data_IF_478177482220
#
_entry.id   IF_478177482220
#
_cell.length_a   1.000
_cell.length_b   1.000
_cell.length_c   1.000
_cell.angle_alpha   90.00
_cell.angle_beta   90.00
_cell.angle_gamma   90.00
#
_symmetry.space_group_name_H-M   'P 1'
#
loop_
_entity.id
_entity.type
_entity.pdbx_description
1 polymer ?
#
# COMPACT_ATOMS: atom_id res chain seq x y z
N UNK A 1 -0.43 5.42 17.78
CA UNK A 1 -0.14 6.66 16.58
C UNK A 1 -1.22 6.40 15.58
N UNK A 2 -1.81 6.83 14.60
CA UNK A 2 -2.77 6.60 14.06
C UNK A 2 -2.32 6.15 12.51
N UNK A 3 -3.00 5.23 11.80
CA UNK A 3 -2.52 4.86 10.32
C UNK A 3 -2.97 4.60 9.31
N UNK A 4 -2.90 5.64 8.26
CA UNK A 4 -4.13 5.13 7.37
C UNK A 4 -3.06 4.22 5.97
N UNK A 5 -4.15 3.27 5.81
CA UNK A 5 -2.69 2.40 4.23
C UNK A 5 -3.59 2.99 3.10
N UNK A 6 -2.76 3.04 1.84
CA UNK A 6 -3.38 3.25 0.86
C UNK A 6 -2.78 1.59 -0.18
N UNK A 7 -3.74 1.37 -0.77
CA UNK A 7 -3.90 0.15 -1.08
C UNK A 7 -4.50 0.13 -2.33
N UNK A 8 -4.19 -0.91 -3.37
CA UNK A 8 -4.94 -0.67 -5.37
C UNK A 8 -3.90 -1.01 -6.26
N UNK A 9 -4.58 -1.53 -7.26
CA UNK A 9 -3.95 -2.06 -8.12
C UNK A 9 -2.57 -1.43 -8.92
N UNK A 10 -1.50 -2.62 -9.52
CA UNK A 10 -0.63 -2.05 -9.79
C UNK A 10 -0.57 -0.60 -10.82
N UNK A 11 0.13 0.52 -11.04
CA UNK A 11 -0.92 1.39 -11.87
C UNK A 11 -1.76 2.48 -11.56
N UNK A 12 -2.32 2.74 -10.18
CA UNK A 12 -3.58 3.15 -9.70
C UNK A 12 -3.52 4.44 -9.17
N UNK A 13 -1.70 4.87 -9.39
CA UNK A 13 -1.64 6.23 -8.42
C UNK A 13 -1.07 5.69 -6.65
N UNK A 14 -1.12 5.18 -6.13
CA UNK A 14 -1.24 5.16 -5.22
C UNK A 14 -0.06 5.34 -4.14
N UNK A 15 1.63 5.67 -4.85
CA UNK A 15 2.69 6.54 -4.56
C UNK A 15 2.37 8.21 -4.35
N UNK A 16 1.79 7.72 -5.57
CA UNK A 16 1.64 9.73 -5.93
C UNK A 16 0.12 10.44 -4.59
N UNK A 17 -1.06 9.79 -4.60
CA UNK A 17 -1.81 9.41 -3.93
C UNK A 17 -1.69 9.79 -2.04
N UNK A 18 -0.47 8.84 -1.48
CA UNK A 18 0.12 8.70 -0.59
C UNK A 18 0.73 10.04 -0.12
N UNK A 19 1.93 10.28 -0.83
CA UNK A 19 2.81 11.37 -0.92
C UNK A 19 2.00 12.63 -0.75
N UNK A 20 1.03 13.11 -1.89
CA UNK A 20 0.27 14.29 -1.52
C UNK A 20 -0.86 13.85 -0.13
N UNK A 21 -1.38 13.11 0.13
CA UNK A 21 -2.15 13.00 1.48
C UNK A 21 -0.63 12.73 2.77
N UNK A 22 0.20 12.49 2.03
CA UNK A 22 1.17 12.68 3.54
C UNK A 22 1.49 14.09 3.98
N UNK A 23 2.06 14.52 2.37
CA UNK A 23 2.30 16.40 2.26
C UNK A 23 1.15 17.29 2.82
N UNK A 24 -0.13 16.82 2.43
CA UNK A 24 -1.81 17.97 3.29
C UNK A 24 -1.89 17.35 4.79
N UNK A 25 -0.90 16.41 5.40
CA UNK A 25 -1.68 15.98 6.86
C UNK A 25 -0.44 16.32 7.77
N UNK A 26 0.70 16.77 6.93
CA UNK A 26 2.01 17.27 7.24
C UNK A 26 2.55 15.79 8.35
N UNK A 27 2.83 14.58 7.67
CA UNK A 27 3.11 13.18 8.51
C UNK A 27 4.21 12.60 7.80
N UNK A 28 4.87 11.52 8.02
CA UNK A 28 5.65 10.58 7.48
C UNK A 28 4.61 9.62 6.66
N UNK A 29 5.61 8.89 5.00
CA UNK A 29 4.93 7.84 4.42
C UNK A 29 5.61 7.33 3.99
N UNK A 30 5.66 6.23 3.66
CA UNK A 30 6.40 4.95 3.90
C UNK A 30 5.64 3.72 2.37
N UNK A 31 6.49 3.73 1.03
CA UNK A 31 6.21 3.01 -0.09
C UNK A 31 6.34 1.33 0.47
N UNK A 32 5.78 0.68 0.78
CA UNK A 32 6.37 -0.80 0.83
C UNK A 32 7.23 -1.41 -0.21
N UNK A 33 7.07 -0.78 -1.78
CA UNK A 33 7.53 -1.36 -2.90
C UNK A 33 9.24 -0.58 -2.67
N UNK A 34 9.15 0.60 -2.36
CA UNK A 34 10.33 1.30 -2.24
C UNK A 34 10.88 0.60 -1.04
N UNK A 35 10.66 0.40 0.02
CA UNK A 35 11.24 -0.11 1.20
C UNK A 35 11.94 -1.68 0.99
N UNK A 36 11.02 -2.45 0.12
CA UNK A 36 12.07 -4.05 -0.46
C UNK A 36 12.66 -3.52 -1.12
N UNK A 37 12.75 -2.85 -2.61
CA UNK A 37 13.88 -2.22 -2.98
C UNK A 37 15.20 -1.71 -2.43
N UNK A 38 15.17 -0.90 -1.73
CA UNK A 38 16.01 -1.02 -0.86
C UNK A 38 16.68 -1.50 -0.41
N UNK A 39 15.82 -2.65 0.87
CA UNK A 39 16.25 -3.55 1.78
C UNK A 39 16.51 -4.73 1.43
N UNK A 40 15.58 -5.50 0.41
CA UNK A 40 15.99 -6.70 -0.07
C UNK A 40 16.82 -6.92 -0.48
N UNK A 41 17.38 -8.11 -0.14
CA UNK A 41 18.39 -8.90 -0.72
C UNK A 41 18.26 -10.83 -0.95
N UNK A 42 19.30 -11.33 -1.69
CA UNK A 42 18.93 -12.57 -1.93
C UNK A 42 17.83 -12.80 -2.44
N UNK A 43 16.82 -14.02 -2.12
CA UNK A 43 16.05 -14.66 -2.48
C UNK A 43 14.57 -13.90 -2.61
N UNK A 44 14.58 -12.26 -1.21
CA UNK A 44 13.29 -11.45 -1.68
C UNK A 44 14.06 -10.85 -2.38
N UNK A 45 14.90 -9.85 -2.74
CA UNK A 45 14.96 -9.31 -4.24
C UNK A 45 14.89 -9.71 -5.19
N UNK A 46 14.91 -11.15 -5.53
CA UNK A 46 14.45 -12.17 -6.74
C UNK A 46 13.16 -12.16 -7.13
N UNK A 47 12.42 -12.48 -5.98
CA UNK A 47 10.90 -12.64 -6.13
C UNK A 47 10.37 -11.13 -6.27
N UNK A 48 11.09 -10.48 -6.23
CA UNK A 48 10.48 -8.91 -6.17
C UNK A 48 10.88 -8.46 -7.51
N UNK A 49 11.75 -9.06 -8.33
CA UNK A 49 11.91 -8.43 -9.80
C UNK A 49 11.43 -9.61 -10.20
N UNK A 50 10.90 -11.12 -10.04
CA UNK A 50 9.94 -11.81 -10.66
C UNK A 50 8.34 -11.21 -10.37
N UNK A 51 8.04 -10.35 -9.86
CA UNK A 51 6.76 -9.76 -9.74
C UNK A 51 6.18 -10.39 -8.73
N UNK A 52 6.81 -11.02 -7.81
CA UNK A 52 5.85 -12.02 -7.25
C UNK A 52 5.93 -11.33 -5.57
N UNK A 53 4.97 -11.78 -4.60
CA UNK A 53 5.24 -10.94 -3.29
C UNK A 53 5.75 -11.84 -2.21
N UNK A 54 6.90 -10.90 -1.60
CA UNK A 54 7.96 -11.37 -0.89
C UNK A 54 7.31 -11.91 0.05
N UNK A 55 8.27 -12.66 1.31
CA UNK A 55 8.12 -13.10 2.18
C UNK A 55 7.12 -12.02 3.37
N UNK A 56 5.98 -12.83 4.22
CA UNK A 56 5.56 -11.86 4.84
C UNK A 56 6.00 -11.89 6.15
N UNK A 57 6.96 -12.38 6.73
CA UNK A 57 7.75 -11.76 8.06
C UNK A 57 8.39 -11.02 7.44
N UNK A 58 9.46 -10.95 5.95
CA UNK A 58 10.36 -10.01 5.62
C UNK A 58 9.44 -8.61 5.59
N UNK A 59 8.32 -8.59 5.47
CA UNK A 59 7.30 -7.59 4.84
C UNK A 59 7.48 -6.69 5.99
N UNK A 60 6.99 -7.34 7.30
CA UNK A 60 6.20 -6.88 8.16
C UNK A 60 7.29 -6.54 9.05
N UNK A 61 8.64 -7.18 9.20
CA UNK A 61 9.65 -6.47 9.53
C UNK A 61 10.36 -5.36 9.14
N UNK A 62 10.07 -5.05 8.02
CA UNK A 62 10.26 -3.46 7.09
C UNK A 62 9.08 -2.78 7.51
N UNK A 63 8.34 -3.17 8.24
CA UNK A 63 6.98 -2.01 8.69
C UNK A 63 7.42 -1.74 9.62
N UNK A 64 7.56 -2.88 10.64
CA UNK A 64 8.33 -2.79 12.16
C UNK A 64 9.27 -1.48 12.29
N UNK A 65 10.20 -1.57 11.30
CA UNK A 65 11.24 -0.75 11.49
C UNK A 65 11.39 0.75 10.69
N UNK A 66 10.26 0.81 10.27
CA UNK A 66 9.52 2.37 9.72
C UNK A 66 8.77 3.10 11.09
N UNK A 67 7.76 2.03 11.67
CA UNK A 67 7.02 2.71 12.34
C UNK A 67 7.98 3.43 13.99
N UNK A 68 9.28 1.76 13.98
CA UNK A 68 10.07 2.43 15.18
C UNK A 68 10.71 3.41 14.74
N UNK A 69 11.19 3.95 14.08
CA UNK A 69 11.82 5.36 13.24
C UNK A 69 11.34 6.70 13.52
N UNK A 70 9.73 6.43 13.44
CA UNK A 70 8.66 7.72 13.93
C UNK A 70 7.62 7.74 15.10
N UNK A 71 7.83 6.48 15.51
CA UNK A 71 6.09 6.22 17.13
C UNK A 71 6.89 7.59 17.98
N UNK A 72 7.97 8.15 18.17
CA UNK A 72 7.98 8.62 19.11
C UNK A 72 7.71 10.61 18.76
N UNK A 73 8.17 10.62 17.54
CA UNK A 73 8.17 12.18 16.56
C UNK A 73 7.09 12.12 16.06
N UNK A 74 6.08 11.23 15.57
CA UNK A 74 4.93 11.50 14.73
C UNK A 74 3.52 10.91 15.47
N UNK A 75 2.56 11.48 15.16
CA UNK A 75 1.16 11.28 15.72
C UNK A 75 -0.04 9.77 14.61
N UNK A 76 0.64 10.28 13.10
CA UNK A 76 0.12 9.36 12.32
C UNK A 76 0.98 9.36 11.01
N UNK A 77 1.18 8.10 10.45
CA UNK A 77 1.55 7.87 9.37
C UNK A 77 0.59 7.05 8.23
N UNK A 78 1.42 7.49 7.03
CA UNK A 78 0.58 6.88 5.67
C UNK A 78 1.76 5.43 5.43
N UNK A 79 1.11 4.46 5.20
CA UNK A 79 1.71 2.99 4.42
C UNK A 79 0.78 2.67 3.52
N UNK A 80 1.73 2.92 2.40
CA UNK A 80 1.62 2.33 0.63
C UNK A 80 1.84 1.86 0.24
N UNK A 81 0.60 0.25 -0.28
CA UNK A 81 1.20 -0.71 -0.34
C UNK A 81 0.93 -1.92 0.31
N UNK A 82 0.73 -1.98 1.80
CA UNK A 82 0.65 -3.04 2.63
C UNK A 82 -1.10 -2.74 3.52
N UNK A 83 -1.71 -3.65 4.35
CA UNK A 83 -1.41 -5.00 4.04
C UNK A 83 -2.13 -5.72 2.62
N UNK A 84 -0.85 -6.83 1.91
CA UNK A 84 -1.46 -7.42 1.02
C UNK A 84 -2.19 -8.90 0.72
N UNK A 85 -1.67 -9.52 2.13
CA UNK A 85 -2.54 -10.35 2.46
C UNK A 85 -2.29 -10.74 4.39
N UNK A 86 -3.30 -11.76 4.22
CA UNK A 86 -3.95 -12.14 5.70
C UNK A 86 -2.79 -12.10 6.83
N UNK A 87 -2.09 -12.49 6.83
CA UNK A 87 -0.44 -12.72 7.85
C UNK A 87 -0.24 -11.32 7.84
N UNK A 88 -0.04 -10.27 7.43
CA UNK A 88 -0.06 -9.27 7.20
C UNK A 88 -0.88 -8.11 8.33
N UNK A 89 -2.07 -8.62 7.73
CA UNK A 89 -3.31 -7.97 8.49
C UNK A 89 -3.52 -8.53 9.84
N UNK A 90 -2.98 -9.68 9.85
CA UNK A 90 -3.04 -10.47 11.49
C UNK A 90 -1.73 -9.26 12.80
N UNK A 91 -1.14 -9.37 11.71
CA UNK A 91 -0.16 -8.57 12.60
C UNK A 91 0.07 -7.05 12.68
N UNK A 92 -0.79 -6.51 11.65
CA UNK A 92 -1.90 -4.97 11.73
C UNK A 92 -2.51 -5.14 13.19
N UNK A 93 -3.45 -5.86 13.21
CA UNK A 93 -4.63 -6.13 14.34
C UNK A 93 -4.26 -6.94 15.91
N UNK A 94 -2.61 -7.11 15.81
CA UNK A 94 -2.09 -7.70 17.23
C UNK A 94 -1.51 -6.19 17.54
N UNK A 95 -0.89 -5.00 16.61
CA UNK A 95 -0.57 -3.61 17.10
C UNK A 95 -1.43 -2.66 17.44
N UNK A 96 -2.93 -3.21 17.02
CA UNK A 96 -3.70 -2.33 17.17
C UNK A 96 -4.34 -2.86 18.87
N UNK A 97 -4.54 -4.41 18.79
CA UNK A 97 -4.75 -5.22 19.93
C UNK A 97 -4.01 -4.60 21.46
N UNK A 98 -2.83 -4.57 21.18
CA UNK A 98 -1.59 -4.44 21.98
C UNK A 98 -1.53 -2.21 22.10
N UNK A 99 -2.34 -1.97 21.66
CA UNK A 99 -2.56 0.05 21.78
C UNK A 99 -1.14 0.61 20.73
N UNK A 100 -0.44 -0.30 20.23
CA UNK A 100 0.81 0.53 19.80
C UNK A 100 0.46 1.60 18.51
N UNK A 101 -0.70 1.39 18.04
CA UNK A 101 -1.43 1.57 16.66
C UNK A 101 -2.74 1.36 16.70
N UNK A 102 -3.55 2.75 15.78
CA UNK A 102 -4.63 2.80 15.39
C UNK A 102 -4.48 2.75 14.01
N UNK A 103 -5.52 2.06 13.31
CA UNK A 103 -5.90 2.09 11.45
C UNK A 103 -6.94 2.72 11.95
N UNK A 104 -6.74 3.99 11.06
CA UNK A 104 -7.73 5.05 10.99
C UNK A 104 -8.79 4.54 9.62
N UNK A 105 -8.19 4.49 8.24
CA UNK A 105 -8.87 3.73 7.25
C UNK A 105 -7.78 3.12 6.37
N UNK A 106 -8.30 2.45 5.21
CA UNK A 106 -7.61 1.81 4.47
C UNK A 106 -8.21 2.66 3.11
N UNK A 107 -7.23 3.22 2.04
CA UNK A 107 -8.06 3.63 0.83
C UNK A 107 -7.78 2.84 -0.26
N UNK A 108 -8.74 2.18 -0.73
CA UNK A 108 -8.22 1.36 -1.75
C UNK A 108 -8.61 1.69 -2.95
N UNK A 109 -7.44 2.09 -3.68
CA UNK A 109 -7.76 2.62 -5.46
C UNK A 109 -7.80 1.38 -6.26
N UNK A 110 -8.97 2.05 -6.97
CA UNK A 110 -8.96 0.80 -8.36
C UNK A 110 -9.17 1.65 -9.19
N UNK A 111 -7.49 1.20 -10.31
CA UNK A 111 -7.83 1.87 -12.12
C UNK A 111 -8.34 0.69 -12.70
N UNK A 112 -8.84 1.41 -14.40
CA UNK A 112 -8.94 0.70 -15.11
C UNK A 112 -8.18 0.04 -15.80
N UNK A 113 -7.97 -1.09 -16.24
CA UNK A 113 -6.86 -1.82 -16.91
C UNK A 113 -5.88 -0.95 -17.87
N UNK A 114 -6.77 -0.44 -18.87
CA UNK A 114 -5.95 0.24 -20.06
C UNK A 114 -5.47 1.40 -18.91
N UNK A 115 -5.83 2.42 -18.22
CA UNK A 115 -5.36 3.36 -17.75
C UNK A 115 -4.25 2.97 -16.87
N UNK A 116 -3.97 2.07 -16.38
CA UNK A 116 -3.37 1.20 -15.13
C UNK A 116 -1.90 0.97 -15.75
N UNK A 117 -2.46 0.24 -17.11
CA UNK A 117 -0.76 -0.45 -17.99
C UNK A 117 -0.48 0.94 -18.56
N UNK A 118 -0.92 2.06 -19.21
CA UNK A 118 -0.29 3.29 -19.48
C UNK A 118 0.29 3.94 -18.22
N UNK A 119 0.08 3.99 -17.26
CA UNK A 119 0.54 4.30 -15.96
C UNK A 119 2.01 3.62 -15.85
N UNK A 120 2.04 2.09 -15.88
CA UNK A 120 2.88 1.47 -15.19
C UNK A 120 3.77 1.45 -16.78
N UNK A 121 4.02 1.90 -18.13
CA UNK A 121 4.76 1.88 -19.13
C UNK A 121 5.26 3.45 -19.11
N UNK A 122 4.28 4.59 -18.51
CA UNK A 122 5.32 5.80 -18.53
C UNK A 122 6.45 6.06 -17.02
N UNK A 123 5.79 4.78 -16.28
CA UNK A 123 6.81 5.19 -15.02
C UNK A 123 8.21 4.55 -15.31
N UNK A 124 9.02 3.36 -16.32
CA UNK A 124 9.80 3.31 -16.48
C UNK A 124 11.02 2.69 -15.50
N UNK A 125 10.47 1.74 -14.30
CA UNK A 125 10.77 1.23 -13.32
C UNK A 125 11.27 -0.48 -13.58
N UNK A 126 12.45 -0.92 -13.54
CA UNK A 126 13.35 -1.91 -13.52
C UNK A 126 11.88 -3.17 -13.45
N UNK A 127 11.57 -3.19 -12.78
CA UNK A 127 10.45 -4.19 -12.24
C UNK A 127 9.05 -4.05 -13.14
N UNK A 128 8.85 -3.29 -13.78
CA UNK A 128 7.78 -2.85 -14.52
C UNK A 128 8.38 -2.92 -16.35
N UNK A 129 9.62 -3.08 -16.41
CA UNK A 129 10.43 -3.19 -17.72
C UNK A 129 9.63 -4.40 -18.65
N UNK A 130 9.44 -5.42 -18.00
CA UNK A 130 8.89 -6.41 -18.57
C UNK A 130 7.11 -7.00 -18.87
N UNK A 131 6.22 -6.62 -19.85
CA UNK A 131 4.79 -7.16 -19.94
C UNK A 131 4.45 -8.17 -19.14
N UNK A 132 5.71 -9.22 -18.84
CA UNK A 132 5.11 -10.61 -18.23
C UNK A 132 5.19 -10.52 -16.68
N UNK A 133 6.29 -9.55 -16.34
CA UNK A 133 6.29 -9.49 -14.90
C UNK A 133 5.31 -8.27 -14.64
N UNK A 134 4.68 -7.80 -15.13
CA UNK A 134 3.76 -6.61 -15.20
C UNK A 134 2.53 -7.61 -14.77
N UNK A 135 2.14 -8.23 -15.88
CA UNK A 135 1.18 -9.13 -15.84
C UNK A 135 0.71 -10.17 -14.67
N UNK A 136 1.97 -10.42 -14.33
CA UNK A 136 2.03 -11.57 -12.90
C UNK A 136 2.08 -11.00 -11.87
N UNK A 137 2.52 -9.62 -11.43
CA UNK A 137 2.18 -8.33 -10.32
C UNK A 137 0.69 -8.14 -10.40
N UNK A 138 -0.07 -7.65 -11.01
CA UNK A 138 -1.66 -8.08 -11.48
C UNK A 138 -2.28 -9.27 -11.05
N UNK A 139 -2.05 -10.62 -11.33
CA UNK A 139 -2.38 -11.07 -11.07
C UNK A 139 -2.22 -11.79 -10.08
N UNK A 140 -0.97 -11.49 -9.32
CA UNK A 140 -0.72 -11.84 -7.61
C UNK A 140 -1.03 -11.01 -6.97
N UNK A 141 -1.42 -9.76 -7.32
CA UNK A 141 -2.30 -8.66 -6.62
C UNK A 141 -3.75 -9.25 -6.30
N UNK A 142 -4.30 -8.90 -7.60
CA UNK A 142 -6.07 -9.55 -7.35
C UNK A 142 -5.99 -10.81 -6.80
N UNK A 143 -5.03 -11.96 -6.81
CA UNK A 143 -5.56 -13.37 -5.99
C UNK A 143 -5.33 -12.77 -4.56
N UNK A 144 -4.75 -11.74 -3.86
CA UNK A 144 -4.66 -11.75 -2.46
C UNK A 144 -5.49 -10.52 -1.90
N UNK A 145 -6.03 -9.48 -3.05
CA UNK A 145 -6.63 -8.34 -2.35
C UNK A 145 -7.97 -8.69 -1.96
N UNK A 146 -8.50 -9.01 -2.53
CA UNK A 146 -10.05 -9.94 -2.10
C UNK A 146 -10.13 -10.62 -1.10
N UNK A 147 -9.59 -11.50 -0.77
CA UNK A 147 -9.47 -12.22 0.85
C UNK A 147 -8.88 -11.26 1.72
N UNK A 148 -8.48 -10.55 1.32
CA UNK A 148 -7.26 -9.35 2.42
C UNK A 148 -8.16 -8.07 2.96
N UNK A 149 -9.18 -7.65 1.81
CA UNK A 149 -10.23 -6.55 2.15
C UNK A 149 -11.40 -7.21 2.73
N UNK A 150 -11.79 -8.42 2.51
CA UNK A 150 -12.88 -9.08 3.33
C UNK A 150 -11.87 -9.37 4.17
N UNK A 151 -11.43 -9.65 4.64
CA UNK A 151 -10.51 -10.78 6.44
C UNK A 151 -10.83 -8.61 7.18
N UNK A 152 -10.18 -7.77 6.40
CA UNK A 152 -10.06 -6.46 6.83
C UNK A 152 -11.72 -5.97 7.22
N UNK A 153 -12.84 -6.56 6.68
CA UNK A 153 -14.10 -5.92 6.60
C UNK A 153 -14.40 -6.93 8.03
N UNK A 154 -14.24 -8.10 8.26
CA UNK A 154 -14.72 -9.02 9.25
C UNK A 154 -13.84 -7.95 10.73
N UNK A 155 -13.21 -7.43 10.62
CA UNK A 155 -12.47 -7.13 11.82
C UNK A 155 -13.08 -5.51 11.69
N UNK A 156 -14.00 -5.05 11.35
CA UNK A 156 -14.31 -3.78 11.49
C UNK A 156 -13.70 -2.39 11.28
N UNK A 157 -11.93 -3.03 9.91
CA UNK A 157 -11.53 -1.86 9.65
C UNK A 157 -12.08 -0.54 8.68
N UNK A 158 -12.35 0.45 8.33
CA UNK A 158 -13.00 1.24 7.69
C UNK A 158 -12.24 1.12 6.39
N UNK A 159 -12.82 0.44 5.16
CA UNK A 159 -12.27 0.30 3.70
C UNK A 159 -12.77 2.05 3.14
N UNK A 160 -12.52 2.18 2.03
CA UNK A 160 -12.80 3.38 1.71
C UNK A 160 -12.52 2.85 -0.26
N UNK A 161 -13.35 2.44 -0.78
CA UNK A 161 -12.95 1.79 -2.35
C UNK A 161 -12.60 3.22 -2.90
N UNK A 162 -12.31 3.61 -3.99
CA UNK A 162 -12.15 4.73 -5.00
C UNK A 162 -11.70 4.60 -6.13
N UNK A 163 -12.35 4.79 -7.30
CA UNK A 163 -11.99 5.20 -8.18
C UNK A 163 -10.43 6.04 -8.71
N UNK A 164 -9.72 5.42 -9.25
CA UNK A 164 -8.40 6.24 -9.37
C UNK A 164 -8.76 6.83 -11.03
N UNK A 165 -9.29 6.69 -12.04
CA UNK A 165 -9.53 6.62 -13.38
C UNK A 165 -9.20 8.37 -13.78
N UNK A 166 -9.88 9.11 -12.51
CA UNK A 166 -9.41 10.86 -12.20
C UNK A 166 -8.57 11.27 -12.59
N UNK A 167 -8.05 12.82 -12.94
CA UNK A 167 -6.77 13.40 -12.63
C UNK A 167 -6.27 13.48 -11.39
N UNK A 168 -4.99 13.44 -10.35
CA UNK A 168 -4.40 13.32 -9.21
C UNK A 168 -5.29 14.03 -8.28
N UNK A 169 -5.87 15.48 -8.54
CA UNK A 169 -6.29 16.20 -7.55
C UNK A 169 -8.01 15.73 -7.57
N UNK A 170 -8.73 15.07 -8.43
CA UNK A 170 -10.20 14.54 -8.62
C UNK A 170 -9.68 13.70 -7.52
N UNK A 171 -8.93 12.55 -7.68
CA UNK A 171 -8.55 11.43 -6.44
C UNK A 171 -8.02 12.18 -4.89
N UNK A 172 -6.99 12.92 -4.94
CA UNK A 172 -7.36 13.63 -3.84
C UNK A 172 -8.08 14.12 -3.18
N UNK A 173 -8.98 14.51 -4.20
CA UNK A 173 -10.61 15.38 -3.23
C UNK A 173 -11.09 14.05 -2.83
N UNK A 174 -11.82 13.14 -3.55
CA UNK A 174 -12.00 11.78 -3.07
C UNK A 174 -11.38 11.15 -1.30
N UNK A 175 -10.41 10.74 -1.64
CA UNK A 175 -9.90 10.42 -0.35
C UNK A 175 -9.70 11.62 0.80
N UNK A 176 -9.86 12.91 0.74
CA UNK A 176 -9.74 13.73 2.05
C UNK A 176 -11.33 14.10 1.96
N UNK A 177 -12.17 13.73 1.59
CA UNK A 177 -13.75 13.86 1.31
C UNK A 177 -13.98 12.26 2.43
N UNK A 178 -13.42 11.30 2.01
CA UNK A 178 -13.82 9.57 3.02
C UNK A 178 -13.25 9.81 4.43
N UNK A 179 -11.87 10.89 4.69
CA UNK A 179 -11.80 10.93 5.74
C UNK A 179 -11.56 12.31 6.47
N UNK A 180 -12.79 13.03 6.29
CA UNK A 180 -12.85 14.14 6.85
C UNK A 180 -12.64 14.89 6.93
N UNK A 181 -11.59 15.26 6.02
CA UNK A 181 -10.36 16.20 5.83
C UNK A 181 -10.82 17.62 5.73
#
# INVERSE_FOLDING_TARGET
>A
MEIICVLGTPGAGKTTQAESLASYLDCPWFSMGELIRAKATGQDRQDMLDGKIIDDTVTMRFVDEAIASIEHNSKQCIFEGNPRRIPQVDWWLAQVKSGRLKIKGIIHLSADPAIAAERLNKRGRIDDANDHVVEKRLAEYKRFITPTLDYLKQHDIPIHELSANGTIEEVANQIHKVLGL
#
